data_IF_473366468190
#
_entry.id   IF_473366468190
#
_cell.length_a   1.000
_cell.length_b   1.000
_cell.length_c   1.000
_cell.angle_alpha   90.00
_cell.angle_beta   90.00
_cell.angle_gamma   90.00
#
_symmetry.space_group_name_H-M   'P 1'
#
loop_
_entity.id
_entity.type
_entity.pdbx_description
1 polymer ?
#
# COMPACT_ATOMS: atom_id res chain seq x y z
N UNK A 1 43.36 21.28 11.62
CA UNK A 1 42.82 21.45 10.34
C UNK A 1 42.50 20.20 10.75
N UNK A 2 40.96 19.80 10.28
CA UNK A 2 40.10 18.60 10.18
C UNK A 2 39.14 18.52 11.16
N UNK A 3 37.99 19.20 11.08
CA UNK A 3 37.13 19.20 11.84
C UNK A 3 36.25 17.41 11.77
N UNK A 4 36.06 16.85 12.76
CA UNK A 4 35.11 16.01 12.92
C UNK A 4 33.70 16.25 13.14
N UNK A 5 32.75 16.30 12.17
CA UNK A 5 31.46 16.20 12.12
C UNK A 5 30.81 14.67 12.88
N UNK A 6 30.70 14.95 13.83
CA UNK A 6 29.87 13.53 14.04
C UNK A 6 28.23 14.04 13.51
N UNK A 7 27.62 13.04 13.15
CA UNK A 7 26.41 13.18 13.05
C UNK A 7 25.49 12.35 13.87
N UNK A 8 24.98 13.05 15.65
CA UNK A 8 24.04 12.39 16.34
C UNK A 8 22.56 12.62 15.83
N UNK A 9 22.53 11.48 15.41
CA UNK A 9 20.60 11.49 15.22
C UNK A 9 19.97 11.11 16.29
N UNK A 10 19.69 12.54 17.24
CA UNK A 10 19.08 11.77 18.50
C UNK A 10 17.53 12.09 18.31
N UNK A 11 16.90 11.13 18.47
CA UNK A 11 15.35 10.82 18.57
C UNK A 11 14.64 11.97 19.20
N UNK A 12 13.93 13.01 18.83
CA UNK A 12 13.43 14.01 18.80
C UNK A 12 11.84 13.53 19.06
N UNK A 13 11.44 12.98 20.22
CA UNK A 13 9.96 13.07 20.28
C UNK A 13 9.64 13.44 21.71
N UNK A 14 9.71 14.11 22.44
CA UNK A 14 9.08 14.62 23.43
C UNK A 14 8.90 15.90 23.60
N UNK A 15 8.24 16.57 24.16
CA UNK A 15 6.82 16.45 24.86
C UNK A 15 5.53 17.20 24.53
N UNK A 16 4.09 16.43 24.90
CA UNK A 16 3.36 16.90 25.77
C UNK A 16 2.24 16.08 26.65
N UNK A 17 3.15 16.06 28.39
CA UNK A 17 2.19 15.69 29.23
C UNK A 17 2.10 17.09 29.96
N UNK A 18 0.71 17.08 30.46
CA UNK A 18 0.02 17.79 31.69
C UNK A 18 -1.09 17.62 31.70
N UNK A 19 -1.40 16.51 32.83
CA UNK A 19 -2.47 16.54 33.92
C UNK A 19 -4.29 16.67 33.65
N UNK A 20 -4.80 15.66 33.50
CA UNK A 20 -5.49 15.90 34.81
C UNK A 20 -6.14 14.16 35.75
N UNK A 21 -5.49 14.90 36.76
CA UNK A 21 -5.85 13.50 38.07
C UNK A 21 -7.10 12.81 37.92
N UNK A 22 -7.29 11.36 38.41
CA UNK A 22 -8.80 11.09 39.22
C UNK A 22 -9.89 11.11 39.46
N UNK A 23 -10.74 11.11 39.17
CA UNK A 23 -11.77 10.67 40.30
C UNK A 23 -12.74 9.49 40.19
N UNK A 24 -12.58 8.68 40.49
CA UNK A 24 -13.44 7.49 40.41
C UNK A 24 -15.31 8.10 40.98
N UNK A 25 -16.19 7.82 40.11
CA UNK A 25 -17.80 7.96 40.87
C UNK A 25 -18.68 6.94 40.20
N UNK A 26 -18.94 6.66 40.88
CA UNK A 26 -19.72 4.77 40.77
C UNK A 26 -21.33 5.37 40.02
N UNK A 27 -22.14 4.24 39.29
CA UNK A 27 -22.80 4.47 38.03
C UNK A 27 -24.23 4.39 38.53
N UNK A 28 -25.00 5.18 37.64
CA UNK A 28 -26.30 4.61 37.53
C UNK A 28 -27.43 6.09 37.76
N UNK A 29 -28.37 6.32 37.35
CA UNK A 29 -29.56 5.68 37.02
C UNK A 29 -29.99 6.22 35.57
N UNK A 30 -30.41 5.36 34.67
CA UNK A 30 -31.80 5.41 33.59
C UNK A 30 -32.49 6.14 33.99
N UNK A 31 -33.14 7.81 33.72
CA UNK A 31 -34.97 8.31 33.26
C UNK A 31 -35.37 7.69 32.15
N UNK A 32 -36.07 6.96 32.05
CA UNK A 32 -37.70 7.28 31.56
C UNK A 32 -38.43 7.94 30.80
N UNK A 33 -38.45 8.18 29.74
CA UNK A 33 -40.05 8.62 28.65
C UNK A 33 -40.99 9.30 29.75
N UNK A 34 -41.94 10.32 29.28
CA UNK A 34 -42.90 10.42 29.49
C UNK A 34 -43.45 11.24 28.09
N UNK A 35 -44.05 10.79 27.76
CA UNK A 35 -45.39 11.22 26.30
C UNK A 35 -46.22 12.46 26.98
N UNK A 36 -46.91 13.62 26.23
CA UNK A 36 -48.22 13.96 25.64
C UNK A 36 -48.84 15.05 25.78
N UNK A 37 -49.39 15.61 24.80
CA UNK A 37 -49.99 16.77 24.67
C UNK A 37 -50.23 18.19 25.40
N UNK A 38 -50.13 18.73 24.15
CA UNK A 38 -51.00 19.87 23.29
C UNK A 38 -51.49 20.82 24.17
N UNK A 39 -51.73 21.91 24.06
CA UNK A 39 -52.74 23.22 23.86
C UNK A 39 -51.91 23.93 22.95
N UNK A 40 -52.80 24.69 22.01
CA UNK A 40 -52.75 25.68 21.10
C UNK A 40 -53.29 26.89 21.86
N UNK A 41 -52.99 27.70 21.27
CA UNK A 41 -53.48 29.43 20.48
C UNK A 41 -52.97 30.20 19.83
N UNK A 42 -53.02 30.27 18.65
CA UNK A 42 -53.31 31.26 17.67
C UNK A 42 -52.65 32.95 17.61
N UNK A 43 -51.78 33.31 17.14
CA UNK A 43 -51.99 34.60 16.48
C UNK A 43 -51.08 34.59 15.21
N UNK A 44 -51.35 34.76 13.83
CA UNK A 44 -51.09 35.58 12.33
C UNK A 44 -50.52 36.68 12.84
N UNK A 45 -49.40 37.34 12.43
CA UNK A 45 -48.72 38.37 12.13
C UNK A 45 -47.97 38.20 10.83
N UNK A 46 -48.04 38.88 9.65
CA UNK A 46 -47.50 38.66 8.46
C UNK A 46 -46.28 39.89 8.46
N UNK A 47 -44.92 39.17 8.56
CA UNK A 47 -44.17 40.47 8.01
C UNK A 47 -42.73 39.87 7.96
N UNK A 48 -42.31 39.83 7.03
CA UNK A 48 -40.79 39.83 7.28
C UNK A 48 -40.02 38.95 7.45
N UNK A 49 -39.58 38.28 6.43
CA UNK A 49 -38.32 38.03 5.51
C UNK A 49 -37.33 37.29 6.66
N UNK A 50 -36.86 36.61 6.49
CA UNK A 50 -35.88 35.55 6.41
C UNK A 50 -36.15 34.13 6.29
N UNK A 51 -35.90 33.46 4.89
CA UNK A 51 -35.42 32.41 5.03
C UNK A 51 -34.26 31.72 5.42
N UNK A 52 -34.49 31.46 6.64
CA UNK A 52 -33.56 30.57 7.34
C UNK A 52 -32.81 29.71 6.60
N UNK A 53 -31.41 30.30 6.41
CA UNK A 53 -30.99 29.29 4.89
C UNK A 53 -30.05 28.27 6.06
N UNK A 54 -30.74 27.07 5.88
CA UNK A 54 -30.13 26.30 6.90
C UNK A 54 -28.99 26.14 5.87
N UNK A 55 -27.58 26.27 7.10
CA UNK A 55 -26.51 25.68 5.49
C UNK A 55 -26.15 24.42 6.40
N UNK A 56 -26.23 23.98 5.60
CA UNK A 56 -25.85 22.33 5.51
C UNK A 56 -25.12 23.05 4.97
N UNK A 57 -23.58 21.70 5.23
CA UNK A 57 -22.25 21.82 4.49
C UNK A 57 -22.40 21.15 2.89
N UNK A 58 -22.29 21.04 2.07
CA UNK A 58 -22.69 20.42 1.00
C UNK A 58 -22.09 19.08 0.75
N UNK A 59 -22.70 18.60 -0.14
CA UNK A 59 -22.61 16.99 -0.80
C UNK A 59 -22.76 17.32 -1.89
N UNK A 60 -22.28 15.94 -2.94
CA UNK A 60 -21.64 15.82 -3.98
C UNK A 60 -22.38 15.04 -4.95
N UNK A 61 -22.20 14.95 -6.10
CA UNK A 61 -22.98 14.06 -7.14
C UNK A 61 -21.61 13.23 -7.62
N UNK A 62 -21.55 11.69 -8.05
CA UNK A 62 -20.70 10.94 -8.42
C UNK A 62 -19.75 11.57 -9.37
N UNK A 63 -20.14 12.46 -10.63
CA UNK A 63 -19.84 13.24 -11.18
C UNK A 63 -18.65 14.96 -10.68
N UNK A 64 -19.45 15.34 -10.12
CA UNK A 64 -18.85 16.37 -9.50
C UNK A 64 -17.51 15.75 -8.28
N UNK A 65 -18.04 14.58 -7.69
CA UNK A 65 -16.73 14.06 -6.81
C UNK A 65 -15.70 13.34 -7.47
N UNK A 66 -15.87 12.99 -8.77
CA UNK A 66 -14.55 11.84 -9.89
C UNK A 66 -14.26 13.50 -10.43
N UNK A 67 -14.35 14.77 -10.86
CA UNK A 67 -13.97 15.63 -10.99
C UNK A 67 -13.55 16.49 -10.10
N UNK A 68 -13.92 16.60 -8.67
CA UNK A 68 -13.23 17.35 -7.54
C UNK A 68 -12.00 16.36 -7.24
N UNK A 69 -12.21 15.10 -7.04
CA UNK A 69 -11.02 14.48 -6.70
C UNK A 69 -9.65 14.18 -7.45
N UNK A 70 -10.75 14.35 -9.14
CA UNK A 70 -9.08 14.28 -9.69
C UNK A 70 -8.17 15.40 -10.21
N UNK A 71 -8.88 17.05 -10.20
CA UNK A 71 -8.40 17.51 -10.20
C UNK A 71 -7.75 18.32 -9.00
N UNK A 72 -7.81 17.75 -7.57
CA UNK A 72 -6.79 18.14 -6.14
C UNK A 72 -5.95 17.31 -6.08
N UNK A 73 -5.69 15.81 -6.67
CA UNK A 73 -4.81 15.08 -7.33
C UNK A 73 -3.41 15.83 -8.06
N UNK A 74 -4.33 15.68 -9.56
CA UNK A 74 -3.74 16.69 -10.90
C UNK A 74 -2.91 17.86 -9.84
N UNK A 75 -3.55 18.47 -8.94
CA UNK A 75 -2.98 20.00 -9.13
C UNK A 75 -2.05 19.68 -7.66
N UNK A 76 -1.79 18.72 -6.62
CA UNK A 76 -0.85 18.69 -6.07
C UNK A 76 0.24 18.35 -7.15
N UNK A 77 0.18 17.05 -7.78
CA UNK A 77 1.13 16.37 -8.90
C UNK A 77 1.96 18.04 -9.40
N UNK A 78 0.60 18.82 -10.42
CA UNK A 78 1.59 20.48 -10.88
C UNK A 78 2.35 20.91 -10.05
N UNK A 79 1.69 21.38 -8.44
CA UNK A 79 2.32 21.94 -7.54
C UNK A 79 3.96 21.05 -7.52
N UNK A 80 4.14 19.91 -7.51
CA UNK A 80 5.30 19.65 -7.26
C UNK A 80 6.35 19.73 -8.78
N UNK A 81 5.75 19.12 -9.61
CA UNK A 81 6.21 19.60 -10.94
C UNK A 81 6.91 21.16 -11.51
N UNK A 82 5.46 22.04 -11.05
CA UNK A 82 6.27 23.36 -11.19
C UNK A 82 6.82 23.91 -10.28
N UNK A 83 6.79 23.76 -8.95
CA UNK A 83 7.95 23.97 -8.16
C UNK A 83 9.67 23.37 -8.37
N UNK A 84 9.22 21.74 -8.52
CA UNK A 84 10.96 21.09 -9.10
C UNK A 84 11.48 22.11 -9.70
N UNK A 85 10.67 22.43 -11.38
CA UNK A 85 11.31 23.11 -12.43
C UNK A 85 12.05 24.06 -11.77
N UNK A 86 11.40 24.99 -11.05
CA UNK A 86 11.60 26.43 -10.42
C UNK A 86 13.01 26.24 -9.66
N UNK A 87 13.21 25.81 -8.68
CA UNK A 87 13.96 25.43 -7.92
C UNK A 87 15.26 24.97 -8.16
N UNK A 88 14.55 23.73 -9.06
CA UNK A 88 16.06 22.97 -9.80
C UNK A 88 16.04 21.54 -8.63
N UNK A 89 14.65 21.13 -8.30
CA UNK A 89 14.41 20.03 -7.87
C UNK A 89 14.14 18.69 -8.94
N UNK A 90 14.92 17.50 -8.72
CA UNK A 90 15.32 16.76 -9.74
C UNK A 90 15.95 15.30 -9.76
N UNK A 91 16.10 15.21 -8.64
CA UNK A 91 16.73 13.77 -7.79
C UNK A 91 16.98 14.00 -6.65
N UNK A 92 17.65 12.96 -5.79
CA UNK A 92 17.24 12.21 -4.39
C UNK A 92 18.65 13.21 -4.19
N UNK A 93 19.38 13.84 -4.25
CA UNK A 93 20.58 14.55 -3.81
C UNK A 93 20.02 16.53 -4.14
N UNK A 94 18.98 16.57 -4.91
CA UNK A 94 18.20 17.56 -4.90
C UNK A 94 16.57 17.62 -4.74
N UNK A 95 16.53 17.16 -3.62
CA UNK A 95 14.89 17.06 -3.19
C UNK A 95 14.46 17.99 -2.92
N UNK A 96 12.77 17.76 -3.09
CA UNK A 96 12.04 19.25 -2.41
C UNK A 96 12.39 19.88 -1.58
N UNK A 97 12.18 21.11 -1.41
CA UNK A 97 12.32 21.71 -0.39
C UNK A 97 10.69 21.97 0.30
N UNK A 98 10.61 21.43 0.93
CA UNK A 98 9.15 21.15 1.71
C UNK A 98 9.00 22.09 2.80
N UNK A 99 9.68 22.71 2.45
CA UNK A 99 9.19 24.52 3.36
C UNK A 99 8.54 25.27 1.99
N UNK A 100 9.02 25.23 0.93
CA UNK A 100 8.23 25.92 -0.03
C UNK A 100 7.46 25.48 -0.79
N UNK A 101 7.51 23.80 -1.13
CA UNK A 101 6.45 23.40 -1.23
C UNK A 101 5.28 23.29 -0.23
N UNK A 102 5.16 23.77 1.01
CA UNK A 102 3.60 22.96 1.58
C UNK A 102 3.12 23.99 1.66
N UNK A 103 2.99 25.50 1.59
CA UNK A 103 2.15 26.49 1.59
C UNK A 103 1.01 25.88 0.25
N UNK A 104 1.97 25.94 -1.05
CA UNK A 104 1.16 25.66 -2.39
C UNK A 104 0.51 24.27 -2.05
N UNK A 105 0.98 23.69 -1.55
CA UNK A 105 -0.10 22.26 -1.36
C UNK A 105 -1.36 22.38 -0.52
N UNK A 106 -1.43 23.41 0.32
CA UNK A 106 -2.75 23.58 1.40
C UNK A 106 -3.49 24.23 0.63
N UNK A 107 -3.26 24.74 -0.52
CA UNK A 107 -4.48 25.20 -1.82
C UNK A 107 -5.26 24.26 -1.74
N UNK A 108 -4.85 22.81 -2.56
CA UNK A 108 -5.52 21.61 -2.43
C UNK A 108 -5.50 20.68 -1.30
N UNK A 109 -4.90 20.51 -0.61
CA UNK A 109 -5.07 19.59 0.54
C UNK A 109 -5.29 20.19 2.24
N UNK A 110 -5.73 19.42 2.98
CA UNK A 110 -5.80 19.59 4.35
C UNK A 110 -4.69 19.48 4.94
N UNK A 111 -4.29 20.68 5.98
CA UNK A 111 -3.36 20.59 6.57
C UNK A 111 -2.32 19.39 7.06
N UNK A 112 -3.51 18.45 7.80
CA UNK A 112 -2.85 17.41 7.85
C UNK A 112 -2.38 16.26 6.47
N UNK A 113 -2.48 16.23 5.72
CA UNK A 113 -2.11 15.44 4.84
C UNK A 113 -0.77 16.50 4.53
N UNK A 114 -0.83 17.40 4.24
CA UNK A 114 0.29 18.26 3.94
C UNK A 114 1.36 17.70 4.98
N UNK A 115 1.30 17.77 6.45
CA UNK A 115 2.08 17.72 7.08
C UNK A 115 2.34 16.28 7.05
N UNK A 116 1.86 15.28 6.96
CA UNK A 116 1.84 13.70 7.00
C UNK A 116 2.37 13.30 5.27
N UNK A 117 1.53 12.68 4.46
CA UNK A 117 1.54 11.74 3.68
C UNK A 117 2.74 12.27 2.42
N UNK A 118 1.77 13.82 2.30
CA UNK A 118 2.80 14.64 1.65
C UNK A 118 3.84 15.03 1.67
N UNK A 119 4.39 15.31 2.75
CA UNK A 119 5.68 15.18 3.77
C UNK A 119 6.46 14.27 3.03
N UNK A 120 6.22 13.23 3.12
CA UNK A 120 6.84 12.21 3.58
C UNK A 120 6.97 12.01 1.76
N UNK A 121 6.06 12.09 0.45
CA UNK A 121 6.34 11.74 -0.52
C UNK A 121 7.47 12.89 -1.42
N UNK A 122 7.51 13.96 -0.54
CA UNK A 122 8.04 15.07 -1.09
C UNK A 122 9.69 14.57 -0.57
N UNK A 123 10.34 13.63 -0.07
CA UNK A 123 11.41 13.27 0.22
C UNK A 123 11.80 12.12 -0.90
N UNK A 124 10.76 11.12 -1.39
CA UNK A 124 11.40 10.55 -2.44
C UNK A 124 10.66 11.22 -4.02
N UNK A 125 10.17 12.19 -4.33
CA UNK A 125 9.31 12.48 -5.40
C UNK A 125 9.85 12.87 -6.43
N UNK A 126 11.96 13.15 -6.54
CA UNK A 126 11.95 12.90 -7.09
C UNK A 126 12.82 12.20 -7.71
N UNK A 127 13.07 10.65 -6.54
CA UNK A 127 13.90 9.72 -6.94
C UNK A 127 13.85 9.17 -7.97
N UNK A 128 14.75 8.74 -8.69
CA UNK A 128 15.18 7.91 -10.34
C UNK A 128 14.23 6.51 -10.57
N UNK A 129 13.15 6.25 -9.58
CA UNK A 129 12.93 4.74 -9.04
C UNK A 129 11.06 5.20 -9.31
N UNK A 130 11.35 4.35 -10.23
CA UNK A 130 9.70 4.16 -11.04
C UNK A 130 8.30 3.94 -10.47
N UNK A 131 8.54 4.15 -9.21
CA UNK A 131 7.61 4.53 -8.05
C UNK A 131 6.58 5.89 -8.64
N UNK A 132 5.20 5.24 -8.50
CA UNK A 132 3.98 6.37 -8.76
C UNK A 132 3.20 6.49 -7.02
N UNK A 133 3.78 7.48 -6.72
CA UNK A 133 3.53 7.92 -4.95
C UNK A 133 2.16 8.67 -4.81
N UNK A 134 1.58 8.88 -5.95
CA UNK A 134 0.22 9.63 -6.18
C UNK A 134 -0.54 9.02 -6.94
N UNK A 135 -1.94 8.50 -6.70
CA UNK A 135 -2.47 7.63 -7.50
C UNK A 135 -3.35 8.61 -9.11
N UNK A 136 -3.15 8.16 -10.07
CA UNK A 136 -3.81 8.71 -10.96
C UNK A 136 -5.41 8.30 -11.64
N UNK A 137 -6.14 9.08 -11.17
CA UNK A 137 -7.53 8.99 -11.12
C UNK A 137 -8.32 8.58 -12.67
N UNK A 138 -7.23 9.39 -13.74
CA UNK A 138 -7.76 9.27 -14.88
C UNK A 138 -7.61 7.89 -15.65
N UNK A 139 -7.13 7.18 -15.20
CA UNK A 139 -6.92 5.51 -15.65
C UNK A 139 -8.01 4.54 -15.08
N UNK A 140 -8.20 5.23 -13.94
CA UNK A 140 -9.26 4.39 -13.47
C UNK A 140 -10.42 3.78 -13.82
N UNK A 141 -11.15 2.60 -13.49
CA UNK A 141 -12.33 1.95 -13.55
C UNK A 141 -13.51 2.19 -12.65
N UNK A 142 -14.57 2.02 -12.72
CA UNK A 142 -15.23 1.46 -11.83
C UNK A 142 -15.07 2.69 -10.13
N UNK A 143 -15.25 3.72 -10.74
CA UNK A 143 -15.18 4.57 -9.61
C UNK A 143 -16.62 5.06 -8.99
N UNK A 144 -16.64 4.95 -7.70
CA UNK A 144 -17.58 4.80 -7.08
C UNK A 144 -17.65 6.38 -5.85
N UNK A 145 -18.95 6.61 -5.36
CA UNK A 145 -18.84 7.91 -4.23
C UNK A 145 -19.23 6.59 -2.75
N UNK A 146 -18.63 6.21 -2.01
CA UNK A 146 -18.82 5.26 -0.92
C UNK A 146 -19.33 6.07 0.28
N UNK A 147 -18.97 7.03 0.40
CA UNK A 147 -19.63 7.92 1.92
C UNK A 147 -19.74 9.14 1.37
N UNK A 148 -21.33 9.91 1.44
CA UNK A 148 -21.52 11.37 0.81
C UNK A 148 -22.43 11.89 2.07
N UNK A 149 -21.80 12.66 2.97
CA UNK A 149 -22.29 13.52 4.08
C UNK A 149 -21.92 14.87 3.55
N UNK A 150 -22.97 15.91 4.20
CA UNK A 150 -22.91 17.10 4.32
C UNK A 150 -21.37 17.88 4.73
N UNK A 151 -20.37 18.22 3.92
CA UNK A 151 -19.34 18.77 3.73
C UNK A 151 -18.00 17.45 3.84
N UNK A 152 -18.46 16.34 3.92
CA UNK A 152 -17.24 14.87 3.80
C UNK A 152 -17.90 13.85 2.27
N UNK A 153 -17.21 13.67 1.42
CA UNK A 153 -17.11 12.54 1.24
C UNK A 153 -15.79 11.38 0.68
N UNK A 154 -15.89 10.72 0.18
CA UNK A 154 -15.29 9.37 0.13
C UNK A 154 -15.82 8.55 -1.10
N UNK A 155 -14.78 8.45 -1.89
CA UNK A 155 -14.66 7.76 -3.16
C UNK A 155 -13.77 6.49 -3.42
N UNK A 156 -14.07 5.50 -3.86
CA UNK A 156 -13.38 4.09 -4.73
C UNK A 156 -13.28 4.21 -5.84
N UNK A 157 -12.07 3.70 -6.37
CA UNK A 157 -12.02 3.62 -7.75
C UNK A 157 -10.45 2.48 -8.23
N UNK A 158 -10.91 1.45 -9.31
CA UNK A 158 -10.00 0.97 -9.45
C UNK A 158 -9.01 1.39 -10.29
N UNK A 159 -7.85 0.70 -10.36
CA UNK A 159 -6.73 0.97 -11.55
C UNK A 159 -6.21 -0.23 -11.87
N UNK A 160 -6.76 -0.83 -12.63
CA UNK A 160 -6.34 -2.02 -13.37
C UNK A 160 -4.77 -2.26 -13.47
N UNK A 161 -3.90 -1.58 -13.58
CA UNK A 161 -2.06 -1.70 -14.10
C UNK A 161 -1.98 -0.75 -12.82
N UNK A 162 -0.66 -1.38 -12.32
CA UNK A 162 0.57 0.11 -11.70
C UNK A 162 1.36 0.22 -13.10
N UNK A 163 1.53 1.14 -13.15
CA UNK A 163 2.81 1.32 -13.89
C UNK A 163 4.22 0.71 -14.53
N UNK A 164 3.73 -0.71 -13.80
CA UNK A 164 4.56 -2.01 -14.37
C UNK A 164 4.30 -3.14 -15.14
N UNK A 165 2.74 -2.99 -14.70
CA UNK A 165 2.06 -4.02 -15.89
C UNK A 165 1.56 -5.32 -14.23
N UNK A 166 2.35 -5.06 -13.23
CA UNK A 166 1.72 -6.30 -11.91
C UNK A 166 0.92 -6.16 -11.54
N UNK A 167 -0.24 -6.05 -12.35
CA UNK A 167 -2.11 -6.24 -11.68
C UNK A 167 -2.43 -4.66 -10.78
N UNK A 168 -3.50 -4.59 -10.36
CA UNK A 168 -4.02 -3.55 -10.15
C UNK A 168 -3.80 -2.99 -8.49
N UNK A 169 -4.73 -2.02 -8.29
CA UNK A 169 -4.62 -1.55 -7.01
C UNK A 169 -6.24 -0.97 -6.64
N UNK A 170 -7.11 -0.97 -5.46
CA UNK A 170 -8.30 -0.04 -5.56
C UNK A 170 -7.95 1.24 -4.78
N UNK A 171 -8.22 2.44 -5.36
CA UNK A 171 -7.83 3.49 -4.68
C UNK A 171 -9.18 3.95 -3.95
N UNK A 172 -8.65 4.53 -2.21
CA UNK A 172 -9.46 5.39 -2.02
C UNK A 172 -9.35 6.66 -1.74
N UNK A 173 -10.25 7.58 -1.74
CA UNK A 173 -9.71 9.04 -1.82
C UNK A 173 -11.05 9.54 -0.22
N UNK A 174 -10.39 10.69 0.20
CA UNK A 174 -11.52 11.49 0.99
C UNK A 174 -11.69 12.88 1.24
N UNK A 175 -11.83 13.27 0.95
CA UNK A 175 -12.37 14.88 0.44
C UNK A 175 -13.36 15.68 1.86
N UNK A 176 -12.89 16.85 2.46
CA UNK A 176 -13.45 17.16 3.23
C UNK A 176 -13.46 18.80 3.10
N UNK A 177 -15.07 19.40 3.35
CA UNK A 177 -15.43 20.84 2.56
C UNK A 177 -14.67 21.34 4.31
N UNK A 178 -13.79 22.47 3.90
CA UNK A 178 -12.89 23.74 4.84
C UNK A 178 -13.57 24.71 4.09
N UNK A 179 -12.62 25.85 5.10
CA UNK A 179 -13.06 27.52 5.04
C UNK A 179 -13.26 27.91 3.40
N UNK A 180 -12.33 27.45 2.55
CA UNK A 180 -11.76 27.70 1.01
C UNK A 180 -12.33 26.38 0.09
N UNK A 181 -13.19 25.98 0.39
CA UNK A 181 -13.58 24.88 -0.53
C UNK A 181 -13.07 23.16 -0.05
N UNK A 182 -13.69 22.40 -1.07
CA UNK A 182 -13.25 20.92 -1.04
C UNK A 182 -12.05 20.89 -0.96
N UNK A 183 -11.08 20.12 -0.36
CA UNK A 183 -9.64 19.79 -0.11
C UNK A 183 -9.46 18.12 0.14
N UNK A 184 -8.46 17.58 -0.98
CA UNK A 184 -7.87 16.33 -0.48
C UNK A 184 -7.84 16.11 1.27
N UNK A 185 -8.40 15.32 1.61
CA UNK A 185 -8.21 15.09 3.23
C UNK A 185 -6.92 13.36 3.33
N UNK A 186 -7.10 12.58 2.48
CA UNK A 186 -6.52 11.48 3.08
C UNK A 186 -6.20 10.33 1.46
N UNK A 187 -5.28 9.81 1.22
CA UNK A 187 -5.96 8.44 0.42
C UNK A 187 -5.03 7.41 0.66
N UNK A 188 -5.65 6.23 0.61
CA UNK A 188 -5.48 4.52 0.82
C UNK A 188 -5.12 4.11 -0.46
N UNK A 189 -4.85 2.76 -0.79
CA UNK A 189 -4.42 1.90 -1.95
C UNK A 189 -4.67 0.56 -1.32
N UNK A 190 -5.29 -0.46 -1.95
CA UNK A 190 -5.31 -1.34 -1.67
C UNK A 190 -4.96 -2.47 -3.23
N UNK A 191 -3.58 -3.06 -2.77
CA UNK A 191 -3.57 -4.20 -3.76
C UNK A 191 -4.63 -5.26 -4.41
N UNK A 192 -4.62 -5.84 -5.12
CA UNK A 192 -5.59 -6.84 -5.68
C UNK A 192 -5.26 -7.98 -4.49
N UNK A 193 -4.10 -8.27 -3.92
CA UNK A 193 -3.74 -9.13 -2.61
C UNK A 193 -4.65 -9.23 -1.63
N UNK A 194 -4.58 -8.00 -1.33
CA UNK A 194 -5.57 -7.60 -0.29
C UNK A 194 -7.05 -7.75 -0.29
N UNK A 195 -7.30 -7.21 -1.61
CA UNK A 195 -8.88 -7.03 -2.01
C UNK A 195 -8.96 -7.49 -3.55
N UNK A 196 -9.27 -8.56 -3.86
CA UNK A 196 -9.41 -8.72 -5.36
C UNK A 196 -10.18 -7.55 -5.84
N UNK A 197 -9.70 -7.37 -7.27
CA UNK A 197 -10.25 -6.31 -8.56
C UNK A 197 -11.27 -6.86 -8.63
N UNK A 198 -11.70 -8.59 -8.72
CA UNK A 198 -13.12 -8.89 -9.67
C UNK A 198 -13.53 -8.27 -10.64
N UNK A 199 -12.24 -7.79 -12.02
CA UNK A 199 -12.59 -6.63 -12.88
C UNK A 199 -12.96 -7.95 -13.97
N UNK A 200 -14.21 -6.71 -14.74
CA UNK A 200 -15.06 -7.27 -15.98
C UNK A 200 -14.08 -7.09 -17.34
N UNK A 201 -14.46 -7.85 -18.39
CA UNK A 201 -13.88 -7.43 -19.55
C UNK A 201 -14.31 -6.05 -19.73
N UNK A 202 -15.61 -5.71 -19.52
CA UNK A 202 -16.22 -4.21 -20.14
C UNK A 202 -15.40 -3.32 -19.50
N UNK A 203 -15.19 -3.68 -17.96
CA UNK A 203 -14.08 -2.48 -17.23
C UNK A 203 -12.52 -2.63 -17.67
N UNK A 204 -11.90 -3.93 -18.21
CA UNK A 204 -10.68 -4.53 -18.55
C UNK A 204 -10.44 -2.98 -20.19
N UNK A 205 -11.52 -3.29 -21.08
CA UNK A 205 -11.80 -3.20 -22.08
C UNK A 205 -11.96 -0.84 -21.89
N UNK A 206 -12.62 -0.64 -20.81
CA UNK A 206 -13.10 0.83 -20.83
C UNK A 206 -11.58 1.94 -20.19
N UNK A 207 -10.76 0.48 -19.56
CA UNK A 207 -9.17 0.99 -19.08
C UNK A 207 -8.50 1.51 -19.99
N UNK A 208 -8.18 0.22 -21.29
CA UNK A 208 -7.43 0.12 -22.35
C UNK A 208 -7.79 1.39 -23.09
N UNK A 209 -8.97 1.78 -23.63
CA UNK A 209 -9.23 2.98 -24.43
C UNK A 209 -8.94 4.25 -23.72
N UNK A 210 -8.53 4.03 -22.37
CA UNK A 210 -7.79 5.10 -21.73
C UNK A 210 -6.50 5.14 -21.99
N UNK A 211 -5.93 4.38 -22.13
CA UNK A 211 -4.29 4.17 -21.90
C UNK A 211 -3.84 3.71 -23.17
N UNK A 212 -4.30 2.82 -23.76
CA UNK A 212 -4.27 2.89 -25.55
C UNK A 212 -4.94 3.20 -26.41
N UNK A 213 -5.75 4.20 -26.65
CA UNK A 213 -7.04 4.77 -27.66
C UNK A 213 -6.87 3.86 -28.99
N UNK A 214 -5.78 3.73 -29.27
CA UNK A 214 -5.44 3.53 -30.71
C UNK A 214 -5.36 1.95 -31.13
N UNK A 215 -5.07 1.15 -29.53
CA UNK A 215 -5.08 -0.21 -29.64
C UNK A 215 -6.90 -0.83 -29.80
N UNK A 216 -6.82 -2.06 -31.01
CA UNK A 216 -7.72 -2.61 -31.32
C UNK A 216 -7.99 -3.78 -30.67
N UNK A 217 -8.15 -3.78 -29.08
CA UNK A 217 -8.73 -5.05 -27.95
C UNK A 217 -10.14 -5.36 -28.23
N UNK A 218 -10.18 -6.81 -28.43
CA UNK A 218 -11.96 -6.97 -28.01
C UNK A 218 -11.73 -8.30 -27.33
N UNK A 219 -12.45 -8.83 -26.58
CA UNK A 219 -13.31 -9.85 -25.68
C UNK A 219 -13.48 -10.71 -26.44
N UNK A 220 -12.44 -11.64 -26.21
CA UNK A 220 -13.06 -13.43 -26.54
C UNK A 220 -13.68 -14.14 -25.81
N UNK A 221 -13.81 -14.46 -24.54
CA UNK A 221 -14.55 -15.62 -23.60
C UNK A 221 -14.00 -15.48 -22.45
N UNK A 222 -14.69 -16.20 -21.48
CA UNK A 222 -14.19 -16.44 -20.18
C UNK A 222 -13.35 -17.53 -19.99
N UNK A 223 -12.52 -17.92 -19.15
CA UNK A 223 -12.15 -19.14 -18.93
C UNK A 223 -11.30 -19.61 -17.82
N UNK A 224 -11.47 -20.79 -17.07
CA UNK A 224 -10.85 -20.62 -16.09
C UNK A 224 -9.19 -21.59 -16.17
N UNK A 225 -8.20 -21.34 -15.13
CA UNK A 225 -6.92 -21.73 -14.95
C UNK A 225 -7.22 -22.22 -13.73
N UNK A 226 -6.46 -23.34 -13.24
CA UNK A 226 -5.83 -23.98 -11.95
C UNK A 226 -4.60 -23.37 -11.21
N UNK A 227 -4.36 -22.36 -10.92
CA UNK A 227 -3.27 -22.17 -10.14
C UNK A 227 -2.48 -23.22 -9.51
N UNK A 228 -1.23 -23.21 -8.55
CA UNK A 228 -0.14 -24.47 -8.38
C UNK A 228 -0.79 -24.86 -7.25
N UNK A 229 -1.69 -24.48 -6.12
CA UNK A 229 -2.43 -24.72 -5.42
C UNK A 229 -3.97 -25.51 -5.35
N UNK A 230 -4.35 -25.48 -7.15
CA UNK A 230 -5.40 -26.13 -7.51
C UNK A 230 -6.66 -25.28 -7.39
N UNK A 231 -6.30 -23.92 -7.01
CA UNK A 231 -7.50 -23.14 -6.82
C UNK A 231 -7.60 -22.45 -8.11
N UNK A 232 -9.39 -22.91 -8.96
CA UNK A 232 -9.44 -21.98 -9.98
C UNK A 232 -9.70 -20.68 -10.19
N UNK A 233 -8.72 -19.90 -10.86
CA UNK A 233 -8.57 -18.34 -10.64
C UNK A 233 -9.06 -18.39 -12.24
N UNK A 234 -9.80 -17.12 -12.47
CA UNK A 234 -11.29 -16.39 -14.03
C UNK A 234 -9.67 -16.02 -14.73
N UNK A 235 -10.09 -16.26 -15.89
CA UNK A 235 -9.52 -15.57 -17.01
C UNK A 235 -10.06 -15.02 -17.99
N UNK A 236 -9.81 -13.59 -18.24
CA UNK A 236 -10.58 -12.89 -19.37
C UNK A 236 -9.89 -12.71 -20.84
N UNK A 237 -10.27 -13.74 -21.50
CA UNK A 237 -8.96 -14.37 -22.96
C UNK A 237 -9.59 -12.46 -23.64
N UNK A 238 -8.45 -11.87 -24.05
CA UNK A 238 -8.96 -10.99 -25.25
C UNK A 238 -8.22 -10.96 -26.57
N UNK A 239 -8.49 -10.14 -27.45
CA UNK A 239 -7.04 -10.48 -28.77
C UNK A 239 -6.94 -8.93 -29.23
N UNK A 240 -5.68 -8.58 -29.89
CA UNK A 240 -5.40 -7.43 -30.55
C UNK A 240 -5.00 -8.17 -31.72
N UNK A 241 -3.55 -7.04 -32.26
CA UNK A 241 -2.88 -7.38 -33.30
C UNK A 241 -2.23 -8.72 -33.12
N UNK A 242 -1.51 -8.33 -32.20
CA UNK A 242 -0.35 -9.15 -31.69
C UNK A 242 -0.64 -10.63 -31.16
N UNK A 243 -2.10 -10.96 -31.14
CA UNK A 243 -2.65 -12.59 -30.89
C UNK A 243 -3.66 -12.24 -29.90
N UNK A 244 -3.96 -13.13 -28.73
CA UNK A 244 -5.01 -14.05 -28.08
C UNK A 244 -4.10 -13.52 -26.80
N UNK A 245 -4.49 -13.05 -25.73
CA UNK A 245 -3.91 -12.81 -24.71
C UNK A 245 -5.31 -13.23 -23.41
N UNK A 246 -4.56 -13.75 -21.83
CA UNK A 246 -5.45 -13.46 -21.19
C UNK A 246 -5.04 -12.31 -19.75
N UNK A 247 -5.93 -12.00 -19.28
CA UNK A 247 -6.11 -10.99 -18.17
C UNK A 247 -6.72 -11.99 -17.00
N UNK A 248 -6.01 -11.95 -15.50
CA UNK A 248 -6.79 -12.50 -14.52
C UNK A 248 -7.45 -11.34 -14.00
N UNK A 249 -8.52 -12.16 -13.50
CA UNK A 249 -10.02 -11.55 -12.90
C UNK A 249 -9.77 -10.55 -11.87
N UNK A 250 -8.48 -11.64 -10.88
CA UNK A 250 -8.14 -11.29 -9.71
C UNK A 250 -7.55 -10.14 -9.26
N UNK A 251 -6.48 -9.74 -10.50
CA UNK A 251 -5.39 -9.18 -10.35
C UNK A 251 -5.27 -8.00 -10.93
N UNK A 252 -5.60 -8.52 -12.26
CA UNK A 252 -5.74 -7.67 -14.06
C UNK A 252 -4.44 -7.85 -14.67
N UNK A 253 -3.76 -8.95 -13.99
CA UNK A 253 -2.16 -9.03 -14.84
C UNK A 253 -2.72 -9.80 -16.34
N UNK A 254 -1.65 -9.39 -17.05
CA UNK A 254 -1.45 -9.78 -18.53
C UNK A 254 -0.66 -10.72 -18.44
N UNK A 255 -1.46 -12.38 -19.03
CA UNK A 255 -0.65 -13.62 -19.47
C UNK A 255 -0.72 -13.43 -21.14
N UNK A 256 0.50 -13.25 -21.14
CA UNK A 256 1.28 -13.17 -22.87
C UNK A 256 1.24 -14.68 -23.21
N UNK A 257 1.19 -15.75 -22.51
CA UNK A 257 1.08 -17.23 -22.71
C UNK A 257 0.22 -17.76 -22.24
N UNK A 258 -0.51 -18.41 -23.05
CA UNK A 258 -1.92 -19.51 -22.12
C UNK A 258 -1.44 -20.71 -22.87
N UNK A 259 0.03 -20.92 -21.84
CA UNK A 259 0.80 -22.41 -22.48
C UNK A 259 0.09 -23.02 -21.46
N UNK A 260 -0.66 -24.54 -22.10
CA UNK A 260 -0.48 -25.82 -20.99
C UNK A 260 1.17 -25.82 -20.03
N UNK A 261 1.07 -24.88 -19.52
CA UNK A 261 2.12 -25.24 -18.84
C UNK A 261 1.95 -26.37 -17.48
N UNK A 262 2.67 -27.45 -17.88
CA UNK A 262 2.32 -28.79 -17.10
C UNK A 262 2.95 -28.16 -16.11
N UNK A 263 2.21 -28.38 -14.74
CA UNK A 263 2.81 -27.62 -13.53
C UNK A 263 3.72 -28.80 -13.20
N UNK A 264 4.89 -28.61 -12.82
CA UNK A 264 5.64 -28.57 -12.09
C UNK A 264 5.71 -28.64 -10.75
N UNK A 265 4.32 -29.81 -10.07
CA UNK A 265 4.28 -30.07 -9.18
C UNK A 265 5.94 -30.88 -8.65
N UNK A 266 6.37 -30.00 -7.92
CA UNK A 266 7.30 -30.35 -6.62
C UNK A 266 7.13 -31.32 -6.08
N UNK A 267 7.57 -33.04 -5.94
CA UNK A 267 7.30 -34.15 -5.09
C UNK A 267 7.44 -33.37 -3.96
N UNK A 268 6.94 -33.63 -3.19
CA UNK A 268 7.40 -33.08 -1.65
C UNK A 268 8.32 -34.26 -0.95
N UNK A 269 9.26 -34.14 -1.61
CA UNK A 269 10.68 -35.26 -0.31
C UNK A 269 10.83 -34.61 0.05
N UNK A 270 10.28 -34.54 1.69
CA UNK A 270 11.35 -34.32 3.06
C UNK A 270 12.60 -34.60 2.81
N UNK A 271 13.60 -34.23 2.24
CA UNK A 271 14.87 -34.13 2.18
C UNK A 271 15.35 -33.29 3.23
N UNK A 272 15.78 -33.86 4.40
CA UNK A 272 16.38 -32.89 5.76
C UNK A 272 17.97 -32.08 5.28
N UNK A 273 17.81 -30.83 4.72
CA UNK A 273 18.95 -30.52 4.01
C UNK A 273 19.44 -29.58 5.15
N UNK A 274 20.78 -30.13 4.99
CA UNK A 274 21.58 -29.12 6.32
C UNK A 274 22.23 -27.59 5.58
N UNK A 275 21.80 -26.95 5.55
CA UNK A 275 21.94 -25.38 5.59
C UNK A 275 23.28 -24.83 6.05
N UNK A 276 23.76 -25.76 6.76
CA UNK A 276 25.20 -25.19 7.42
C UNK A 276 26.68 -25.71 6.62
N UNK A 277 26.00 -26.31 5.14
CA UNK A 277 27.19 -27.48 4.36
C UNK A 277 26.46 -27.02 3.07
N UNK A 278 26.01 -25.77 2.41
CA UNK A 278 25.38 -25.55 0.90
C UNK A 278 26.46 -26.16 0.03
N UNK A 279 26.60 -27.34 -0.88
CA UNK A 279 27.24 -27.78 -1.88
C UNK A 279 27.08 -27.07 -3.31
N UNK A 280 24.73 -27.27 -3.24
CA UNK A 280 24.45 -26.88 -4.48
C UNK A 280 23.26 -26.23 -4.29
N UNK A 281 22.79 -25.39 -5.16
CA UNK A 281 21.97 -24.43 -4.33
C UNK A 281 20.48 -25.28 -5.67
N UNK A 282 19.53 -25.87 -4.77
CA UNK A 282 18.75 -26.15 -5.45
C UNK A 282 17.15 -25.83 -4.75
N UNK A 283 15.56 -26.18 -5.38
CA UNK A 283 14.40 -25.78 -5.17
C UNK A 283 14.74 -25.99 -3.51
N UNK A 284 14.58 -27.66 -3.11
CA UNK A 284 14.74 -27.69 -1.33
C UNK A 284 15.68 -27.12 -0.72
N UNK A 285 16.40 -26.32 -1.44
CA UNK A 285 17.66 -25.66 -0.61
C UNK A 285 17.34 -24.06 -0.32
N UNK A 286 16.34 -23.64 -1.59
CA UNK A 286 16.18 -22.36 -1.47
C UNK A 286 14.90 -22.06 -0.55
N UNK A 287 14.06 -22.93 -0.64
CA UNK A 287 12.86 -23.44 0.26
C UNK A 287 13.32 -22.89 1.58
N UNK A 288 14.09 -24.15 2.00
CA UNK A 288 14.66 -24.45 3.06
C UNK A 288 15.48 -23.04 3.77
N UNK A 289 15.94 -22.83 3.23
CA UNK A 289 16.92 -21.42 3.56
C UNK A 289 15.57 -20.33 4.13
N UNK A 290 14.94 -19.99 3.26
CA UNK A 290 14.12 -18.93 3.28
C UNK A 290 13.10 -19.13 4.28
N UNK A 291 12.32 -20.55 4.76
CA UNK A 291 11.72 -21.10 5.47
C UNK A 291 12.55 -20.56 6.83
N UNK A 292 13.43 -21.29 7.00
CA UNK A 292 14.69 -21.34 8.52
C UNK A 292 14.92 -19.39 8.07
N UNK A 293 14.91 -18.98 7.93
CA UNK A 293 15.32 -17.55 7.47
C UNK A 293 14.16 -16.62 8.26
N UNK A 294 12.76 -17.14 7.71
CA UNK A 294 11.35 -16.60 8.29
C UNK A 294 11.36 -16.81 9.72
N UNK A 295 11.65 -18.01 9.87
CA UNK A 295 10.88 -18.42 11.15
C UNK A 295 12.09 -18.12 12.48
N UNK A 296 13.34 -17.61 12.16
CA UNK A 296 14.30 -17.53 13.07
C UNK A 296 14.71 -15.84 13.35
N UNK A 297 13.84 -15.14 12.09
CA UNK A 297 13.61 -13.98 11.92
C UNK A 297 12.73 -13.30 12.87
N UNK A 298 11.46 -14.50 12.78
CA UNK A 298 10.04 -13.24 14.15
C UNK A 298 10.15 -14.16 15.91
N UNK A 299 11.35 -14.75 15.89
CA UNK A 299 11.85 -15.49 16.84
C UNK A 299 12.74 -14.26 17.40
N UNK A 300 13.60 -13.41 16.28
CA UNK A 300 14.49 -12.79 16.76
C UNK A 300 13.50 -11.15 17.27
N UNK A 301 12.52 -11.01 16.02
CA UNK A 301 11.63 -10.03 16.57
C UNK A 301 10.77 -9.98 18.03
N UNK A 302 10.23 -11.75 18.08
CA UNK A 302 9.69 -11.47 19.58
C UNK A 302 10.52 -11.49 20.89
N UNK A 303 11.79 -11.99 20.79
CA UNK A 303 13.00 -12.33 21.88
C UNK A 303 14.04 -11.06 21.69
N UNK A 304 13.90 -10.13 20.82
CA UNK A 304 15.08 -8.76 20.78
C UNK A 304 16.64 -9.96 20.80
N UNK A 305 16.19 -10.58 19.87
CA UNK A 305 17.57 -11.54 19.58
C UNK A 305 18.14 -11.46 18.43
N UNK A 306 18.40 -10.36 17.82
CA UNK A 306 19.02 -10.20 16.39
C UNK A 306 20.36 -11.19 16.39
N UNK A 307 21.32 -11.53 17.22
CA UNK A 307 22.33 -12.97 16.95
C UNK A 307 21.56 -14.25 16.50
N UNK A 308 20.14 -14.48 16.63
CA UNK A 308 19.62 -15.41 15.50
C UNK A 308 19.77 -15.58 13.97
N UNK A 309 19.87 -14.10 13.52
CA UNK A 309 19.55 -13.58 12.40
C UNK A 309 20.75 -13.15 11.57
N UNK A 310 21.59 -12.66 12.63
CA UNK A 310 23.06 -12.33 11.85
C UNK A 310 23.65 -12.73 10.87
N UNK A 311 23.73 -14.31 10.76
CA UNK A 311 24.66 -15.20 9.70
C UNK A 311 24.18 -15.43 8.66
N UNK A 312 22.67 -14.25 8.20
CA UNK A 312 21.91 -15.15 6.92
C UNK A 312 22.24 -13.69 6.31
N UNK A 313 23.11 -12.49 6.76
CA UNK A 313 23.67 -11.21 6.44
C UNK A 313 25.03 -11.30 6.24
N UNK A 314 25.80 -10.77 5.02
CA UNK A 314 26.68 -10.05 5.02
C UNK A 314 26.67 -8.73 6.45
N UNK A 315 28.21 -9.30 7.27
CA UNK A 315 28.28 -8.61 8.40
C UNK A 315 28.93 -7.22 7.72
N UNK A 316 28.29 -5.61 8.78
CA UNK A 316 28.80 -4.49 8.65
C UNK A 316 27.79 -3.90 7.41
N UNK A 317 27.32 -4.94 6.29
CA UNK A 317 26.38 -4.42 5.50
C UNK A 317 25.25 -3.49 6.10
N UNK A 318 24.49 -2.73 5.00
CA UNK A 318 23.58 -1.59 5.46
C UNK A 318 21.96 -2.83 5.60
N UNK A 319 21.87 -3.75 4.73
CA UNK A 319 20.86 -4.22 5.03
C UNK A 319 21.03 -5.27 6.37
N UNK A 320 22.47 -5.49 6.90
CA UNK A 320 22.43 -6.24 8.45
C UNK A 320 22.17 -4.85 9.33
N UNK A 321 22.66 -3.58 9.47
CA UNK A 321 22.28 -2.71 10.05
C UNK A 321 20.47 -2.94 10.34
N UNK A 322 19.83 -2.61 8.70
CA UNK A 322 18.16 -2.54 9.07
C UNK A 322 17.98 -3.04 9.95
N UNK A 323 18.00 -4.91 9.56
CA UNK A 323 17.50 -5.90 9.96
C UNK A 323 17.66 -5.64 11.69
N UNK A 324 18.83 -5.60 12.07
CA UNK A 324 19.28 -5.25 13.53
C UNK A 324 18.69 -3.84 14.06
N UNK A 325 17.94 -3.17 13.35
CA UNK A 325 16.98 -1.85 13.67
C UNK A 325 15.66 -2.52 13.65
N UNK A 326 15.40 -3.27 12.72
CA UNK A 326 14.05 -3.36 12.38
C UNK A 326 13.67 -4.54 13.93
N UNK A 327 14.30 -5.88 14.00
CA UNK A 327 14.15 -6.49 15.37
C UNK A 327 14.21 -5.85 16.59
N UNK A 328 14.86 -4.39 16.52
CA UNK A 328 15.56 -3.96 17.58
C UNK A 328 13.75 -2.96 17.76
N UNK A 329 13.22 -2.29 16.68
CA UNK A 329 12.08 -1.24 16.89
C UNK A 329 10.62 -1.91 17.22
N UNK A 330 10.84 -3.03 16.54
CA UNK A 330 9.27 -3.92 16.38
C UNK A 330 9.31 -4.58 18.31
N UNK A 331 10.25 -4.62 18.47
CA UNK A 331 10.09 -5.48 19.96
C UNK A 331 10.20 -4.08 20.75
N UNK A 332 10.81 -3.27 20.75
CA UNK A 332 10.51 -1.82 21.76
C UNK A 332 9.08 -1.19 21.59
N UNK A 333 8.28 -1.54 20.42
CA UNK A 333 7.56 -1.30 19.90
C UNK A 333 5.85 -2.23 20.61
N UNK A 334 6.70 -3.41 21.15
CA UNK A 334 5.22 -4.20 21.36
C UNK A 334 4.55 -4.93 20.36
N UNK A 335 5.50 -4.43 19.42
CA UNK A 335 5.14 -5.71 18.20
C UNK A 335 5.05 -6.79 17.90
N UNK A 336 4.48 -7.89 17.84
CA UNK A 336 4.98 -9.24 17.92
C UNK A 336 4.37 -9.96 16.72
N UNK A 337 5.62 -10.86 16.18
CA UNK A 337 5.36 -12.13 14.62
C UNK A 337 5.16 -12.64 15.14
N UNK A 338 4.23 -13.82 14.26
CA UNK A 338 4.33 -15.38 14.00
C UNK A 338 3.90 -15.30 12.54
N UNK A 339 5.11 -16.12 12.23
CA UNK A 339 5.14 -16.69 10.17
C UNK A 339 3.88 -18.42 11.15
N UNK A 340 2.81 -17.57 9.69
CA UNK A 340 1.56 -18.78 9.26
C UNK A 340 1.84 -19.63 8.30
N UNK A 341 2.78 -18.98 7.08
CA UNK A 341 2.90 -19.56 6.13
C UNK A 341 3.72 -18.77 5.55
N UNK A 342 4.74 -19.24 4.74
CA UNK A 342 5.76 -18.96 3.30
C UNK A 342 5.25 -19.98 2.22
N UNK A 343 5.20 -18.78 1.15
CA UNK A 343 4.86 -19.75 -0.59
C UNK A 343 6.03 -19.29 -1.03
N UNK A 344 6.80 -19.92 -1.86
CA UNK A 344 7.77 -19.87 -2.49
C UNK A 344 7.48 -19.77 -4.25
N UNK A 345 7.08 -18.07 -4.77
CA UNK A 345 6.39 -18.13 -5.81
C UNK A 345 7.01 -18.30 -7.07
N UNK A 346 8.54 -17.64 -6.95
CA UNK A 346 9.46 -18.17 -8.21
C UNK A 346 10.84 -18.22 -7.42
N UNK A 347 11.51 -18.80 -7.92
CA UNK A 347 13.16 -18.33 -7.83
C UNK A 347 14.26 -18.65 -8.83
N UNK A 348 14.89 -17.97 -9.34
CA UNK A 348 15.66 -18.12 -10.34
C UNK A 348 17.15 -17.38 -10.30
N UNK A 349 17.84 -18.51 -10.95
CA UNK A 349 19.33 -17.87 -10.43
C UNK A 349 20.31 -16.98 -11.63
N UNK A 350 20.39 -15.55 -11.11
CA UNK A 350 20.06 -14.47 -11.89
C UNK A 350 21.96 -14.86 -12.65
N UNK A 351 22.97 -15.11 -11.78
CA UNK A 351 24.55 -15.58 -11.59
C UNK A 351 24.98 -16.88 -11.50
N UNK A 352 26.36 -16.93 -11.79
CA UNK A 352 26.52 -18.54 -11.25
C UNK A 352 26.21 -18.75 -10.03
N UNK A 353 26.60 -17.30 -8.73
CA UNK A 353 26.08 -17.61 -7.31
C UNK A 353 25.18 -16.84 -6.78
N UNK A 354 24.29 -16.61 -7.74
CA UNK A 354 23.19 -15.52 -7.30
C UNK A 354 22.15 -15.66 -7.52
N UNK A 355 21.14 -15.87 -6.85
CA UNK A 355 19.56 -16.37 -6.70
C UNK A 355 18.37 -15.37 -6.66
N UNK A 356 17.83 -15.23 -7.81
CA UNK A 356 16.53 -14.52 -7.06
C UNK A 356 15.86 -15.20 -6.33
N UNK A 357 14.78 -14.78 -5.30
CA UNK A 357 13.37 -15.71 -4.72
C UNK A 357 12.01 -14.43 -4.42
N UNK A 358 11.64 -14.94 -5.00
CA UNK A 358 10.31 -13.78 -4.65
C UNK A 358 8.98 -15.17 -3.78
N UNK A 359 8.78 -14.56 -3.02
CA UNK A 359 7.93 -15.17 -1.74
C UNK A 359 6.97 -14.40 -1.60
N UNK A 360 5.69 -15.15 -1.00
CA UNK A 360 4.40 -14.83 -0.40
C UNK A 360 4.50 -15.44 1.34
N UNK A 361 4.41 -14.65 2.19
CA UNK A 361 4.71 -14.55 3.21
C UNK A 361 3.00 -14.23 4.18
N UNK A 362 2.68 -15.00 4.93
CA UNK A 362 1.72 -14.99 5.94
C UNK A 362 2.53 -14.82 7.66
N UNK A 363 2.03 -13.74 7.90
CA UNK A 363 2.55 -13.39 8.94
C UNK A 363 1.09 -13.21 9.72
N UNK A 364 0.98 -13.39 11.64
CA UNK A 364 -0.25 -12.55 12.59
C UNK A 364 0.70 -11.81 13.23
N UNK A 365 0.12 -10.21 12.76
CA UNK A 365 1.06 -9.52 13.86
C UNK A 365 0.24 -8.89 14.73
N UNK A 366 1.01 -9.09 15.77
CA UNK A 366 -0.01 -9.13 16.89
C UNK A 366 0.56 -7.14 18.05
N UNK A 367 -0.17 -6.26 18.11
CA UNK A 367 0.28 -5.00 18.44
C UNK A 367 -1.05 -4.87 19.62
N UNK A 368 -0.56 -4.47 20.92
CA UNK A 368 -1.31 -3.68 22.13
C UNK A 368 -2.54 -5.21 22.05
N UNK A 369 -1.94 -6.77 22.13
CA UNK A 369 -3.38 -7.72 22.35
C UNK A 369 -4.02 -7.85 21.16
N UNK A 370 -4.09 -6.97 19.71
CA UNK A 370 -4.63 -6.80 18.83
C UNK A 370 -3.60 -7.84 17.88
N UNK A 371 -4.29 -9.07 17.24
CA UNK A 371 -3.27 -9.42 16.28
C UNK A 371 -3.95 -9.58 15.02
N UNK A 372 -3.49 -9.83 13.81
CA UNK A 372 -4.02 -9.04 12.47
C UNK A 372 -2.90 -10.18 11.74
N UNK A 373 -3.94 -10.27 10.54
CA UNK A 373 -3.07 -11.34 9.58
C UNK A 373 -2.55 -10.19 8.80
N UNK A 374 -1.44 -10.41 8.18
CA UNK A 374 -0.63 -9.59 7.05
C UNK A 374 0.30 -10.46 6.27
N UNK A 375 -0.16 -10.44 4.97
CA UNK A 375 0.29 -10.65 3.77
C UNK A 375 2.01 -10.16 3.31
N UNK A 376 2.90 -10.36 2.71
CA UNK A 376 4.37 -9.88 2.35
C UNK A 376 4.57 -10.65 1.32
N UNK A 377 5.28 -9.62 0.07
CA UNK A 377 5.59 -10.14 -0.68
C UNK A 377 7.23 -9.75 -1.21
N UNK A 378 7.93 -10.52 -1.16
CA UNK A 378 9.36 -10.53 -1.33
C UNK A 378 10.23 -10.68 -2.09
N UNK A 379 10.60 -9.88 -2.44
CA UNK A 379 12.14 -10.39 -3.32
C UNK A 379 13.44 -10.40 -2.58
N UNK A 380 14.18 -11.47 -2.20
CA UNK A 380 15.35 -11.83 -1.87
C UNK A 380 16.28 -12.21 -3.17
N UNK A 381 17.09 -11.26 -2.84
CA UNK A 381 18.70 -11.81 -3.59
C UNK A 381 19.89 -12.56 -2.95
N UNK A 382 19.77 -13.54 -2.89
CA UNK A 382 20.46 -14.78 -1.97
C UNK A 382 21.94 -15.28 -2.63
N UNK A 383 22.95 -15.21 -2.18
CA UNK A 383 24.43 -15.13 -2.93
C UNK A 383 25.02 -16.41 -2.19
N UNK A 384 25.45 -17.45 -2.58
CA UNK A 384 26.21 -18.70 -2.27
C UNK A 384 27.77 -18.26 -2.52
N UNK A 385 27.95 -18.44 -1.40
CA UNK A 385 29.51 -18.34 -1.37
C UNK A 385 30.43 -18.96 -0.30
N UNK A 386 31.11 -19.62 -0.25
CA UNK A 386 32.10 -20.48 0.79
C UNK A 386 30.95 -21.49 1.00
N UNK A 387 30.40 -22.04 0.67
CA UNK A 387 29.31 -23.30 1.09
C UNK A 387 28.14 -22.70 2.25
N UNK A 388 27.80 -21.16 2.10
CA UNK A 388 27.06 -20.46 2.77
C UNK A 388 26.09 -19.85 2.02
N UNK A 389 24.72 -19.92 2.29
CA UNK A 389 24.03 -18.55 1.76
C UNK A 389 23.69 -17.28 2.64
N UNK A 390 23.31 -16.24 2.01
CA UNK A 390 23.42 -15.02 2.36
C UNK A 390 22.71 -14.13 1.69
N UNK A 391 21.60 -13.31 2.04
CA UNK A 391 20.46 -12.72 1.84
C UNK A 391 21.55 -10.97 1.54
N UNK A 392 21.66 -10.55 0.35
CA UNK A 392 22.48 -9.29 0.53
C UNK A 392 21.10 -8.68 -0.17
N UNK A 393 20.32 -9.22 -0.80
CA UNK A 393 19.09 -7.43 -0.85
C UNK A 393 17.52 -7.96 -0.36
N UNK A 394 16.53 -7.48 0.04
CA UNK A 394 15.61 -7.36 0.62
C UNK A 394 14.37 -6.35 0.11
N UNK A 395 13.65 -6.71 -0.96
CA UNK A 395 12.47 -5.57 -1.42
C UNK A 395 11.41 -6.34 -1.76
N UNK A 396 10.36 -5.47 -1.46
CA UNK A 396 9.06 -5.01 -1.40
C UNK A 396 8.62 -5.32 -2.78
N UNK A 397 7.87 -5.97 -3.21
CA UNK A 397 7.07 -6.21 -4.96
C UNK A 397 5.54 -5.88 -4.69
#
# INVERSE_FOLDING_TARGET
MGNLYMVAIICSLWLVLSACSETKSAPAPTPKEPESEATVLVDVDESANETQKSSSLPVVTNEEAKQLATDSLKNVIQTFDTLGKQEGWDSEEKPADFQLLSPRLKEFATSSLVATKLKTIATSYYCQCDEQSIPNLATTVRFKVINNRPGQFSISAIQPLDEKGNGGTTIYLNMKYGKDGWKLNEWDEMTYRQKPLDISSDEYLEYLKKITPNEAVSFNKETTIEDEHGNQEKILLFKDDSGEFGVLAKSSERINEVQEDVPVTLPLEDNDVDLNKVTEVDASVVRSFTETYLRDLTEAINLNEFDRIQHYFEKDSTLFSEQQQLVKTLYDRTIREDLTTVEILEWTSKEANSYEVKTKEVMNITINEHTEEKEYYRVYTIVHENEKLVITQLESY
#
